data_IF_581982546526
#
_entry.id   IF_581982546526
#
_cell.length_a   1.000
_cell.length_b   1.000
_cell.length_c   1.000
_cell.angle_alpha   90.00
_cell.angle_beta   90.00
_cell.angle_gamma   90.00
#
_symmetry.space_group_name_H-M   'P 1'
#
loop_
_entity.id
_entity.type
_entity.pdbx_description
1 polymer ?
#
# COMPACT_ATOMS: atom_id res chain seq x y z
N UNK A 1 4.20 12.38 14.16
CA UNK A 1 3.49 12.82 13.59
C UNK A 1 3.54 11.21 12.45
N UNK A 2 2.52 10.72 11.84
CA UNK A 2 2.78 9.81 10.97
C UNK A 2 2.64 10.00 9.45
N UNK A 3 3.31 9.16 8.49
CA UNK A 3 3.20 9.67 6.82
C UNK A 3 2.39 8.33 6.47
N UNK A 4 1.65 8.33 5.55
CA UNK A 4 0.86 7.22 5.55
C UNK A 4 0.67 7.11 3.98
N UNK A 5 1.47 6.31 2.95
CA UNK A 5 1.51 6.53 1.35
C UNK A 5 1.00 5.45 0.85
N UNK A 6 -0.13 5.46 -0.15
CA UNK A 6 -0.62 4.62 -0.73
C UNK A 6 0.41 4.40 -2.34
N UNK A 7 0.95 3.34 -2.54
CA UNK A 7 1.08 3.05 -3.85
C UNK A 7 0.02 2.95 -5.26
N UNK A 8 0.19 3.55 -6.40
CA UNK A 8 -0.78 3.16 -7.33
C UNK A 8 0.42 4.11 -8.78
N UNK A 9 -0.40 3.95 -9.47
CA UNK A 9 -0.63 4.80 -11.18
C UNK A 9 -1.28 5.80 -11.48
N UNK A 10 -0.89 6.92 -11.82
CA UNK A 10 -1.97 8.26 -11.92
C UNK A 10 -2.27 7.65 -13.32
N UNK A 11 -4.08 8.53 -13.54
CA UNK A 11 -4.42 7.49 -14.77
C UNK A 11 -5.96 7.66 -14.62
N UNK A 12 -7.00 7.60 -15.43
CA UNK A 12 -8.38 6.49 -15.26
C UNK A 12 -8.01 5.32 -15.56
N UNK A 13 -7.14 4.81 -16.47
CA UNK A 13 -7.01 3.52 -16.99
C UNK A 13 -6.59 2.60 -15.38
N UNK A 14 -6.05 3.15 -14.81
CA UNK A 14 -4.91 2.55 -13.31
C UNK A 14 -6.03 2.21 -12.02
N UNK A 15 -6.91 3.22 -12.38
CA UNK A 15 -7.96 3.53 -11.00
C UNK A 15 -8.15 2.30 -10.41
N UNK A 16 -8.66 0.96 -10.91
CA UNK A 16 -8.80 -0.52 -10.89
C UNK A 16 -8.24 -1.40 -10.63
N UNK A 17 -6.66 -0.74 -11.01
CA UNK A 17 -6.36 -2.02 -11.27
C UNK A 17 -5.40 -2.62 -9.89
N UNK A 18 -4.60 -3.75 -9.46
CA UNK A 18 -4.01 -4.55 -8.45
C UNK A 18 -3.33 -3.44 -7.95
N UNK A 19 -2.28 -2.47 -9.24
CA UNK A 19 -1.43 -1.73 -8.52
C UNK A 19 -1.43 -0.88 -7.72
N UNK A 20 -3.22 -0.60 -7.81
CA UNK A 20 -3.81 0.83 -7.28
C UNK A 20 -4.46 0.46 -5.76
N UNK A 21 -3.78 -1.08 -5.63
CA UNK A 21 -4.83 -0.88 -4.31
C UNK A 21 -4.45 -0.24 -3.15
N UNK A 22 -2.83 -0.22 -2.75
CA UNK A 22 -2.55 0.70 -2.26
C UNK A 22 -4.11 2.55 -1.83
N UNK A 23 -3.72 2.45 -3.48
CA UNK A 23 -4.82 3.88 -2.92
C UNK A 23 -6.19 3.47 -3.03
N UNK A 24 -6.80 2.54 -2.93
CA UNK A 24 -8.19 2.22 -2.85
C UNK A 24 -8.10 2.14 -1.23
N UNK A 25 -7.33 1.59 -0.45
CA UNK A 25 -7.21 1.52 0.83
C UNK A 25 -7.25 3.22 1.64
N UNK A 26 -6.50 3.99 1.08
CA UNK A 26 -6.29 5.31 1.39
C UNK A 26 -7.74 5.79 0.70
N UNK A 27 -8.67 5.05 0.40
CA UNK A 27 -9.56 6.02 -0.54
C UNK A 27 -10.46 6.15 0.78
N UNK A 28 -10.72 4.68 0.83
CA UNK A 28 -11.95 4.08 2.18
C UNK A 28 -11.07 4.48 3.84
N UNK A 29 -10.02 4.99 4.04
CA UNK A 29 -9.11 5.36 4.97
C UNK A 29 -9.04 6.73 5.43
N UNK A 30 -9.29 7.57 4.41
CA UNK A 30 -9.73 9.12 4.26
C UNK A 30 -10.94 9.75 4.61
N UNK A 31 -11.79 8.24 3.76
CA UNK A 31 -12.86 8.69 3.64
C UNK A 31 -13.82 8.08 5.06
N UNK A 32 -13.58 7.15 5.93
CA UNK A 32 -13.70 6.66 6.83
C UNK A 32 -13.70 7.11 7.86
N UNK A 33 -12.23 7.69 8.11
CA UNK A 33 -11.37 8.20 9.23
C UNK A 33 -11.86 10.22 9.37
N UNK A 34 -12.97 10.31 8.73
CA UNK A 34 -13.59 11.72 8.46
C UNK A 34 -12.41 12.47 7.94
N UNK A 35 -11.08 12.08 7.21
CA UNK A 35 -10.27 13.22 7.21
C UNK A 35 -10.58 13.84 5.58
N UNK A 36 -10.54 15.32 5.26
CA UNK A 36 -10.67 16.17 4.52
C UNK A 36 -10.09 15.13 3.28
N UNK A 37 -10.57 15.43 2.19
CA UNK A 37 -10.66 15.17 1.04
C UNK A 37 -9.40 15.33 0.01
N UNK A 38 -8.40 14.51 -0.30
CA UNK A 38 -7.06 14.27 -0.78
C UNK A 38 -7.42 15.53 -1.93
N UNK A 39 -6.35 16.78 -1.74
CA UNK A 39 -6.19 18.03 -2.77
C UNK A 39 -4.89 17.65 -3.12
N UNK A 40 -4.62 17.68 -5.06
CA UNK A 40 -3.59 17.93 -5.45
C UNK A 40 -2.81 19.33 -4.57
N UNK A 41 -1.16 18.60 -4.25
CA UNK A 41 0.32 19.25 -4.40
C UNK A 41 0.97 19.11 -4.69
N UNK A 42 1.55 20.54 -5.73
CA UNK A 42 2.59 20.52 -6.41
C UNK A 42 4.01 20.46 -5.73
N UNK A 43 4.17 20.68 -4.41
CA UNK A 43 4.96 20.58 -3.25
C UNK A 43 4.81 19.28 -3.17
N UNK A 44 4.09 18.11 -2.88
CA UNK A 44 4.74 16.55 -3.19
C UNK A 44 4.22 15.51 -4.27
N UNK A 45 4.03 16.47 -5.49
CA UNK A 45 4.15 15.53 -6.30
C UNK A 45 2.64 14.67 -6.27
N UNK A 46 1.58 14.82 -5.71
CA UNK A 46 0.53 13.99 -5.29
C UNK A 46 -0.59 14.08 -4.50
N UNK A 47 -1.63 13.78 -4.65
CA UNK A 47 -2.61 14.24 -3.82
C UNK A 47 -2.73 14.39 -2.65
N UNK A 48 -2.94 15.09 -1.22
CA UNK A 48 -2.81 14.91 -0.05
C UNK A 48 -3.74 15.27 0.83
N UNK A 49 -4.06 14.60 2.10
CA UNK A 49 -4.67 14.87 2.99
C UNK A 49 -4.18 14.82 4.02
N UNK A 50 -4.23 15.41 5.35
CA UNK A 50 -3.72 15.93 6.81
C UNK A 50 -4.79 16.15 7.50
N UNK A 51 -4.91 15.54 8.45
CA UNK A 51 -6.12 15.41 10.22
C UNK A 51 -5.36 14.55 10.86
N UNK A 52 -6.52 14.13 11.98
CA UNK A 52 -6.39 12.87 12.65
C UNK A 52 -6.71 11.82 12.42
N UNK A 53 -5.89 11.06 12.76
CA UNK A 53 -6.29 9.25 12.55
C UNK A 53 -6.20 9.02 14.17
N UNK A 54 -6.88 8.20 14.90
CA UNK A 54 -6.91 8.00 15.99
C UNK A 54 -6.36 8.70 17.11
N UNK A 55 -6.39 10.14 17.21
CA UNK A 55 -5.98 11.14 17.74
C UNK A 55 -4.52 11.56 17.72
N UNK A 56 -3.91 10.57 16.63
CA UNK A 56 -2.61 10.63 15.77
C UNK A 56 -2.59 11.53 14.69
N UNK A 57 -1.60 12.91 14.06
CA UNK A 57 -1.16 13.68 13.46
C UNK A 57 -0.76 12.92 12.52
N UNK A 58 -1.44 12.74 11.18
CA UNK A 58 -1.11 12.13 10.09
C UNK A 58 -1.96 13.22 8.66
N UNK A 59 -0.16 12.54 7.99
CA UNK A 59 -0.50 13.08 6.67
C UNK A 59 -0.34 11.68 5.62
N UNK A 60 -1.61 11.66 4.69
CA UNK A 60 -1.74 10.71 3.76
C UNK A 60 -1.46 11.13 2.32
N UNK A 61 -0.50 10.37 1.50
CA UNK A 61 -0.13 10.73 0.18
C UNK A 61 -0.37 9.52 -0.94
N UNK A 62 -0.88 10.39 -1.71
CA UNK A 62 -1.41 9.43 -3.35
C UNK A 62 -0.29 10.32 -4.08
N UNK A 63 1.11 9.61 -4.29
CA UNK A 63 2.20 9.84 -5.18
C UNK A 63 1.47 10.10 -7.06
N UNK A 64 1.37 11.45 -7.16
CA UNK A 64 0.95 11.56 -9.08
C UNK A 64 2.24 11.80 -10.04
N UNK A 65 2.66 9.94 -9.27
CA UNK A 65 4.16 9.65 -10.31
C UNK A 65 3.77 8.46 -10.51
N UNK A 66 4.28 8.13 -11.77
CA UNK A 66 4.59 6.80 -12.21
C UNK A 66 5.10 5.68 -11.26
N UNK A 67 5.05 4.30 -10.62
CA UNK A 67 4.83 3.49 -9.73
C UNK A 67 6.52 3.67 -9.04
N UNK A 68 7.37 3.34 -10.64
CA UNK A 68 9.17 3.24 -10.34
C UNK A 68 9.38 4.81 -10.08
N UNK A 69 8.78 5.54 -9.94
CA UNK A 69 9.42 6.98 -9.59
C UNK A 69 8.54 7.01 -8.04
N UNK A 70 7.94 6.38 -7.47
CA UNK A 70 7.49 6.88 -6.24
C UNK A 70 7.82 7.60 -5.47
N UNK A 71 9.08 7.04 -5.06
CA UNK A 71 10.26 7.85 -4.11
C UNK A 71 10.55 8.84 -4.38
N UNK A 72 10.16 9.58 -5.52
CA UNK A 72 10.63 11.29 -6.11
C UNK A 72 9.69 11.80 -5.11
N UNK A 73 8.40 11.54 -5.45
CA UNK A 73 7.04 12.11 -4.42
C UNK A 73 7.18 11.98 -2.92
N UNK A 74 8.01 10.38 -2.30
CA UNK A 74 7.76 9.95 -0.67
C UNK A 74 8.75 11.02 -0.19
N UNK A 75 10.03 11.20 -0.60
CA UNK A 75 11.47 11.80 -0.34
C UNK A 75 10.48 13.62 -0.09
N UNK A 76 9.94 13.92 -0.83
CA UNK A 76 9.31 15.35 -0.30
C UNK A 76 8.11 15.29 0.92
N UNK A 77 7.95 14.51 1.23
CA UNK A 77 6.45 14.27 2.33
C UNK A 77 7.55 14.31 3.43
N UNK A 78 8.42 12.83 3.47
CA UNK A 78 8.97 12.90 4.37
C UNK A 78 10.39 12.87 5.06
N UNK A 79 10.35 13.62 6.00
CA UNK A 79 12.19 14.18 6.43
C UNK A 79 12.69 13.03 6.95
N UNK A 80 14.07 13.21 6.38
CA UNK A 80 14.92 11.74 6.40
C UNK A 80 15.19 11.26 7.84
N UNK A 81 14.87 11.92 9.00
CA UNK A 81 14.56 11.50 10.40
C UNK A 81 13.29 10.83 10.89
N UNK A 82 12.65 10.65 10.26
CA UNK A 82 11.10 10.52 10.52
C UNK A 82 10.77 8.98 9.54
N UNK A 83 11.47 8.37 8.99
CA UNK A 83 11.00 7.03 8.53
C UNK A 83 10.83 6.10 9.17
N UNK A 84 10.67 5.69 10.44
CA UNK A 84 9.70 4.90 11.07
C UNK A 84 8.60 5.08 11.19
N UNK A 85 7.94 6.20 11.18
CA UNK A 85 6.83 6.94 11.17
C UNK A 85 6.50 7.17 9.72
N UNK A 86 7.04 6.43 8.56
CA UNK A 86 6.03 6.34 7.61
C UNK A 86 5.49 5.30 6.84
N UNK A 87 4.40 4.30 6.79
CA UNK A 87 3.79 3.37 6.22
C UNK A 87 3.36 3.71 5.19
N UNK A 88 4.14 2.66 4.31
CA UNK A 88 3.86 2.63 3.08
C UNK A 88 2.43 1.14 2.32
N UNK A 89 1.95 1.73 2.01
CA UNK A 89 0.65 0.42 1.26
C UNK A 89 0.92 0.10 -0.24
N UNK A 90 0.89 -1.16 -0.28
CA UNK A 90 1.33 -1.61 -1.73
C UNK A 90 0.74 -2.74 -2.21
N UNK A 91 0.60 -3.48 -3.53
CA UNK A 91 -0.09 -4.44 -3.62
C UNK A 91 1.36 -5.80 -3.53
N UNK A 92 0.93 -6.58 -2.92
CA UNK A 92 1.98 -8.02 -3.09
C UNK A 92 1.47 -9.45 -3.40
N UNK A 93 1.81 -9.58 -4.73
CA UNK A 93 1.37 -11.01 -5.50
C UNK A 93 2.31 -11.86 -4.46
N UNK A 94 2.62 -12.13 -3.59
CA UNK A 94 3.37 -13.18 -3.03
C UNK A 94 2.15 -13.21 -1.09
N UNK A 95 1.53 -12.40 -1.43
CA UNK A 95 0.12 -12.85 -0.28
C UNK A 95 -1.18 -13.18 -1.03
N UNK A 96 -1.85 -13.92 -0.58
CA UNK A 96 -3.75 -14.19 -1.48
C UNK A 96 -3.93 -13.27 -1.07
N UNK A 97 -4.96 -12.88 -2.02
CA UNK A 97 -5.95 -12.11 -2.02
C UNK A 97 -6.75 -12.45 -0.96
N UNK A 98 -7.00 -10.88 -0.23
CA UNK A 98 -7.24 -11.18 1.28
C UNK A 98 -6.67 -11.21 2.51
N UNK A 99 -5.67 -11.30 2.46
CA UNK A 99 -4.31 -11.33 3.38
C UNK A 99 -4.33 -9.99 3.38
N UNK A 100 -3.66 -9.61 4.70
CA UNK A 100 -2.91 -8.35 4.64
C UNK A 100 -1.68 -8.86 5.62
N UNK A 101 -0.77 -8.43 5.58
CA UNK A 101 0.34 -8.22 6.17
C UNK A 101 1.34 -7.04 6.64
N UNK A 102 2.15 -6.92 7.82
CA UNK A 102 2.86 -5.80 8.17
C UNK A 102 3.99 -6.41 8.27
N UNK A 103 4.98 -5.62 7.39
CA UNK A 103 6.34 -5.81 7.90
C UNK A 103 7.35 -4.31 7.90
N UNK A 104 8.47 -4.80 8.51
CA UNK A 104 9.49 -3.50 9.10
C UNK A 104 10.89 -3.78 8.09
N UNK A 105 11.81 -3.03 7.93
CA UNK A 105 13.19 -3.08 7.56
C UNK A 105 13.60 -4.32 6.15
N UNK A 106 12.19 -4.39 5.12
CA UNK A 106 12.32 -5.76 4.32
C UNK A 106 12.99 -5.11 2.91
N UNK A 107 13.97 -5.70 2.17
CA UNK A 107 13.92 -5.79 0.63
C UNK A 107 12.49 -5.53 -0.18
N UNK A 108 12.70 -4.90 -1.37
CA UNK A 108 11.75 -4.69 -2.24
C UNK A 108 10.58 -5.60 -2.46
N UNK A 109 11.22 -6.99 -2.99
CA UNK A 109 10.80 -8.35 -3.01
C UNK A 109 10.40 -8.18 -4.65
N UNK A 110 10.95 -7.39 -5.47
CA UNK A 110 10.50 -6.72 -7.02
C UNK A 110 9.82 -5.73 -7.21
N UNK A 111 8.69 -5.25 -6.28
CA UNK A 111 7.88 -3.93 -6.38
C UNK A 111 8.48 -2.89 -6.60
N UNK A 112 8.23 -2.32 -7.69
CA UNK A 112 9.20 -1.33 -8.00
C UNK A 112 9.36 0.02 -7.82
N UNK A 113 7.64 0.26 -7.05
CA UNK A 113 7.48 1.60 -6.20
C UNK A 113 8.15 1.47 -4.77
N UNK A 114 8.36 0.37 -4.61
CA UNK A 114 9.24 0.57 -2.80
C UNK A 114 10.62 0.42 -3.10
N UNK A 115 11.24 -0.19 -4.52
CA UNK A 115 12.73 -0.02 -4.68
C UNK A 115 12.77 1.49 -4.91
N UNK A 116 11.86 1.96 -5.82
CA UNK A 116 12.06 3.50 -5.66
C UNK A 116 12.17 3.94 -4.45
N UNK A 117 11.39 3.98 -3.47
CA UNK A 117 11.29 4.14 -1.64
C UNK A 117 12.62 4.29 -1.20
N UNK A 118 12.93 3.15 -1.27
CA UNK A 118 14.67 2.61 -0.70
C UNK A 118 15.70 3.58 -1.17
N UNK A 119 15.00 3.74 -2.92
CA UNK A 119 16.63 4.59 -3.44
C UNK A 119 16.53 5.67 -3.19
N UNK A 120 15.86 6.21 -3.02
CA UNK A 120 15.45 7.81 -3.04
C UNK A 120 15.16 8.33 -1.64
N UNK A 121 14.95 7.02 -0.63
CA UNK A 121 15.39 7.35 1.01
C UNK A 121 16.57 6.66 1.68
N UNK A 122 17.30 6.35 0.50
CA UNK A 122 18.74 5.69 1.30
C UNK A 122 18.06 4.49 2.50
N UNK A 123 17.43 4.14 2.66
CA UNK A 123 17.07 3.27 3.54
C UNK A 123 15.68 2.31 3.12
N UNK A 124 15.39 1.34 3.79
CA UNK A 124 14.56 -0.01 3.63
C UNK A 124 13.67 0.23 5.10
N UNK A 125 14.08 1.10 6.32
CA UNK A 125 13.50 1.28 7.84
C UNK A 125 12.14 1.51 7.58
N UNK A 126 11.07 1.62 7.36
CA UNK A 126 10.00 2.10 7.12
C UNK A 126 8.68 1.00 7.18
N UNK A 127 7.94 1.56 7.56
CA UNK A 127 6.31 0.46 7.60
C UNK A 127 6.02 0.06 6.49
N UNK A 128 5.53 -0.95 6.15
CA UNK A 128 4.63 -1.47 4.91
C UNK A 128 3.60 -2.32 5.78
N UNK A 129 2.50 -1.90 4.78
CA UNK A 129 1.04 -2.65 4.77
C UNK A 129 0.79 -3.27 3.31
N UNK A 130 1.38 -4.84 3.49
CA UNK A 130 1.42 -5.58 2.25
C UNK A 130 -0.29 -6.17 2.72
N UNK A 131 -0.71 -5.65 1.17
CA UNK A 131 -2.09 -6.02 0.56
C UNK A 131 -2.08 -7.53 -0.19
N UNK A 132 -1.94 -8.10 -0.19
CA UNK A 132 -2.32 -9.74 -0.59
C UNK A 132 -3.32 -9.09 -2.55
N UNK A 133 -2.69 -9.46 -3.05
CA UNK A 133 -3.46 -9.65 -5.36
C UNK A 133 -3.17 -11.15 -5.41
N UNK A 134 -2.42 -12.10 -4.88
CA UNK A 134 -1.63 -13.03 -5.21
C UNK A 134 -3.01 -13.85 -5.81
N UNK A 135 -3.16 -14.91 -6.84
CA UNK A 135 -3.96 -15.94 -6.60
C UNK A 135 -3.84 -17.14 -6.27
N UNK A 136 -4.67 -17.76 -5.15
CA UNK A 136 -4.77 -18.76 -4.66
C UNK A 136 -5.20 -19.91 -5.44
N UNK A 137 -4.54 -21.14 -5.65
CA UNK A 137 -5.37 -22.53 -6.79
C UNK A 137 -6.62 -22.73 -5.76
N UNK A 138 -7.39 -22.93 -7.03
CA UNK A 138 -8.98 -23.18 -7.29
C UNK A 138 -9.62 -24.39 -6.30
N UNK A 139 -8.25 -25.38 -5.93
CA UNK A 139 -8.86 -26.89 -5.60
C UNK A 139 -8.87 -26.91 -4.00
N UNK A 140 -9.31 -27.48 -3.39
CA UNK A 140 -8.94 -27.45 -1.26
C UNK A 140 -7.31 -27.74 -1.32
N UNK A 141 -6.95 -28.93 -2.15
CA UNK A 141 -5.60 -28.90 -2.07
C UNK A 141 -4.62 -28.12 -2.69
N UNK A 142 -4.71 -27.19 -2.78
CA UNK A 142 -3.93 -26.11 -3.60
C UNK A 142 -4.41 -25.06 -2.41
N UNK A 143 -5.41 -24.96 -2.13
CA UNK A 143 -5.80 -23.52 -1.23
C UNK A 143 -4.29 -23.35 0.05
N UNK A 144 -3.72 -21.99 -0.29
CA UNK A 144 -2.48 -21.84 0.74
C UNK A 144 -1.23 -21.46 -0.48
N UNK A 145 -1.73 -22.72 -1.73
CA UNK A 145 -0.32 -22.35 -2.70
C UNK A 145 -0.82 -21.18 -3.41
N UNK A 146 0.24 -20.16 -3.96
CA UNK A 146 -0.04 -18.92 -4.37
C UNK A 146 1.05 -19.13 -5.68
N UNK A 147 -0.09 -19.05 -6.91
CA UNK A 147 0.72 -19.15 -8.01
C UNK A 147 1.28 -17.42 -8.33
N UNK A 148 2.46 -17.73 -8.01
CA UNK A 148 2.81 -15.93 -9.05
C UNK A 148 2.81 -16.29 -10.48
N UNK A 149 2.25 -14.92 -11.35
CA UNK A 149 2.58 -14.95 -12.45
C UNK A 149 3.94 -15.00 -12.95
N UNK A 150 4.16 -15.65 -13.82
CA UNK A 150 5.72 -15.87 -14.57
C UNK A 150 5.95 -14.83 -14.61
N UNK A 151 7.28 -14.90 -15.32
CA UNK A 151 8.36 -13.91 -15.12
C UNK A 151 8.63 -13.13 -16.83
N UNK A 152 8.69 -12.08 -16.93
CA UNK A 152 8.16 -11.17 -18.42
C UNK A 152 7.21 -10.99 -18.05
N UNK A 153 6.71 -9.78 -19.43
CA UNK A 153 5.32 -8.80 -19.00
C UNK A 153 3.94 -9.77 -18.86
N UNK A 154 3.86 -11.28 -18.39
CA UNK A 154 2.79 -11.51 -17.59
C UNK A 154 2.80 -10.65 -16.28
N UNK A 155 3.78 -10.42 -15.39
CA UNK A 155 3.67 -9.99 -14.15
C UNK A 155 2.87 -8.67 -14.47
N UNK A 156 3.46 -7.72 -14.86
CA UNK A 156 3.42 -6.12 -15.31
C UNK A 156 1.48 -6.58 -15.53
N UNK A 157 1.34 -7.09 -16.67
CA UNK A 157 -0.36 -7.38 -16.81
C UNK A 157 -1.27 -7.58 -16.13
N UNK A 158 -0.35 -8.30 -14.95
CA UNK A 158 -1.47 -9.06 -13.87
C UNK A 158 -1.44 -7.73 -13.17
N UNK A 159 -0.77 -7.27 -12.66
CA UNK A 159 -0.43 -5.98 -11.72
C UNK A 159 -1.60 -4.83 -12.23
N UNK A 160 -1.25 -4.48 -13.55
CA UNK A 160 -1.90 -4.03 -14.26
C UNK A 160 -3.51 -4.19 -14.92
N UNK A 161 -4.10 -5.23 -14.71
CA UNK A 161 -5.04 -5.66 -14.43
C UNK A 161 -6.02 -5.48 -13.22
N UNK A 162 -7.09 -5.44 -13.52
CA UNK A 162 -8.32 -4.84 -12.39
C UNK A 162 -9.31 -6.42 -11.99
N UNK A 163 -9.92 -6.14 -10.89
CA UNK A 163 -10.37 -7.47 -9.85
C UNK A 163 -11.77 -7.92 -10.25
N UNK A 164 -11.62 -9.02 -11.13
CA UNK A 164 -12.65 -9.78 -11.41
C UNK A 164 -14.54 -9.68 -10.59
N UNK A 165 -15.42 -10.28 -10.57
CA UNK A 165 -16.55 -10.00 -9.60
C UNK A 165 -16.00 -10.83 -8.42
N UNK A 166 -15.44 -11.99 -8.74
CA UNK A 166 -15.35 -13.14 -7.94
C UNK A 166 -14.46 -12.67 -6.47
N UNK A 167 -13.61 -11.68 -7.21
CA UNK A 167 -12.41 -11.26 -6.54
C UNK A 167 -12.62 -10.24 -4.95
N UNK A 168 -14.43 -9.38 -5.45
CA UNK A 168 -14.73 -8.57 -4.80
C UNK A 168 -14.59 -8.33 -3.29
N UNK A 169 -15.29 -9.70 -2.60
CA UNK A 169 -15.68 -9.97 -1.24
C UNK A 169 -13.89 -9.64 -0.84
N UNK A 170 -13.07 -10.66 -0.75
CA UNK A 170 -11.98 -10.75 -0.73
C UNK A 170 -10.68 -9.54 -0.96
N UNK A 171 -11.33 -8.95 -1.87
CA UNK A 171 -11.15 -7.06 -2.05
C UNK A 171 -11.29 -6.45 -1.30
N UNK A 172 -12.98 -6.22 -0.48
CA UNK A 172 -12.97 -5.75 0.67
C UNK A 172 -12.47 -6.43 2.06
N UNK A 173 -12.43 -7.48 1.95
CA UNK A 173 -11.89 -7.63 3.82
C UNK A 173 -11.04 -7.20 3.33
N UNK A 174 -10.04 -7.50 2.70
CA UNK A 174 -8.37 -6.86 2.19
C UNK A 174 -8.47 -5.41 2.99
N UNK A 175 -9.38 -4.62 2.28
CA UNK A 175 -9.41 -2.68 2.19
C UNK A 175 -9.41 -2.72 3.73
N UNK A 176 -10.53 -3.17 4.49
CA UNK A 176 -11.14 -3.15 5.91
C UNK A 176 -9.77 -3.22 6.65
N UNK A 177 -8.98 -5.03 6.43
CA UNK A 177 -7.84 -5.13 7.58
C UNK A 177 -6.70 -4.38 7.36
N UNK A 178 -6.61 -3.74 5.77
CA UNK A 178 -5.32 -2.55 5.96
C UNK A 178 -5.61 -1.40 6.58
N UNK A 179 -7.09 -1.08 6.80
CA UNK A 179 -7.32 0.27 7.44
C UNK A 179 -7.32 -0.14 8.69
N UNK A 180 -7.80 -1.20 9.24
CA UNK A 180 -7.31 -1.66 10.84
C UNK A 180 -6.00 -1.99 10.61
N UNK A 181 -5.20 -2.25 10.57
CA UNK A 181 -3.50 -2.53 10.26
C UNK A 181 -2.96 -0.80 10.47
N UNK A 182 -3.16 0.34 9.72
CA UNK A 182 -2.92 1.20 10.10
C UNK A 182 -2.98 2.11 11.13
N UNK A 183 -4.38 1.85 11.40
CA UNK A 183 -5.34 2.22 12.52
C UNK A 183 -4.25 1.48 13.68
N UNK A 184 -3.84 0.53 14.18
CA UNK A 184 -3.19 -0.09 14.97
C UNK A 184 -1.62 0.45 14.95
N UNK A 185 -0.68 0.22 13.53
CA UNK A 185 0.19 1.24 13.39
C UNK A 185 0.04 2.24 14.29
N UNK A 186 -0.89 3.37 14.11
CA UNK A 186 -0.59 4.60 14.45
C UNK A 186 -0.38 4.63 15.89
N UNK A 187 -1.68 3.77 16.71
CA UNK A 187 -1.85 3.83 17.81
C UNK A 187 -1.04 2.70 18.73
N UNK A 188 -0.81 1.77 18.34
CA UNK A 188 0.64 0.78 19.37
C UNK A 188 1.89 0.41 18.49
N UNK A 189 1.64 1.25 17.72
CA UNK A 189 3.07 0.70 16.22
C UNK A 189 3.19 -0.73 16.09
N UNK A 190 4.44 -0.36 15.24
CA UNK A 190 4.27 -1.55 13.89
C UNK A 190 4.82 -2.73 14.68
N UNK A 191 5.33 -3.28 15.96
CA UNK A 191 5.65 -4.68 16.14
C UNK A 191 4.29 -4.60 16.94
N UNK A 192 3.37 -4.14 17.15
CA UNK A 192 1.67 -4.54 17.57
C UNK A 192 1.59 -4.88 16.50
N UNK A 193 1.14 -3.87 15.28
CA UNK A 193 0.46 -4.52 14.33
C UNK A 193 0.88 -5.96 13.71
N UNK A 194 2.31 -6.15 13.68
CA UNK A 194 3.13 -7.07 12.97
C UNK A 194 2.76 -8.92 13.56
N UNK A 195 2.59 -8.47 14.90
CA UNK A 195 1.66 -9.84 15.92
C UNK A 195 0.23 -9.85 15.71
N UNK A 196 -0.19 -9.52 14.97
CA UNK A 196 -1.61 -8.96 14.91
C UNK A 196 -2.19 -9.92 13.59
N UNK A 197 -1.38 -9.18 12.17
CA UNK A 197 -1.76 -9.53 10.98
C UNK A 197 -0.52 -10.34 10.12
N UNK A 198 0.54 -10.75 11.08
CA UNK A 198 1.02 -11.72 10.30
C UNK A 198 1.18 -13.45 10.51
#
# INVERSE_FOLDING_TARGET
>A
MYYIVGLGNPGEKYQNTRHNIGWMVLDILVSGAGLPPAVLSAQYSGKVSAGQLEQQDVMVLYPDTFMNNSGRAVKKLVPSVETDHLVVLHDDVDLPLGQVRVSFGRGSGGHNGIASIIDKLNTKDFVRVRIGIGKSGFWPWQQGTIKRPGGGGILERFVLGGFGKREQNALKEAKESACAAIAMIVTEGHTVAMNKFN
#
